data_IF_252972267213
#
_entry.id   IF_252972267213
#
_cell.length_a   1.000
_cell.length_b   1.000
_cell.length_c   1.000
_cell.angle_alpha   90.00
_cell.angle_beta   90.00
_cell.angle_gamma   90.00
#
_symmetry.space_group_name_H-M   'P 1'
#
loop_
_entity.id
_entity.type
_entity.pdbx_description
1 polymer ?
#
# COMPACT_ATOMS: atom_id res chain seq x y z
N UNK A 1 -14.10 7.63 12.55
CA UNK A 1 -12.89 6.24 12.24
C UNK A 1 -12.79 6.46 13.18
N UNK A 2 -12.95 5.26 14.06
CA UNK A 2 -12.07 5.48 15.80
C UNK A 2 -10.50 5.02 15.63
N UNK A 3 -9.67 5.57 16.52
CA UNK A 3 -8.11 5.35 16.30
C UNK A 3 -7.95 3.57 16.37
N UNK A 4 -8.75 3.17 17.19
CA UNK A 4 -8.79 1.98 17.71
C UNK A 4 -8.99 0.58 16.44
N UNK A 5 -9.97 1.70 15.88
CA UNK A 5 -10.88 0.65 14.49
C UNK A 5 -9.49 0.81 13.20
N UNK A 6 -8.52 1.99 13.16
CA UNK A 6 -7.78 1.53 12.27
C UNK A 6 -6.57 0.78 12.29
N UNK A 7 -6.13 0.84 14.29
CA UNK A 7 -5.28 0.07 14.06
C UNK A 7 -5.52 -1.44 13.82
N UNK A 8 -6.55 -1.08 14.27
CA UNK A 8 -7.56 -3.32 13.77
C UNK A 8 -7.22 -3.78 12.32
N UNK A 9 -7.85 -2.56 11.52
CA UNK A 9 -7.53 -2.53 10.03
C UNK A 9 -6.47 -2.94 9.77
N UNK A 10 -5.27 -2.00 10.15
CA UNK A 10 -3.95 -1.98 10.05
C UNK A 10 -3.12 -3.81 10.48
N UNK A 11 -3.21 -3.78 11.77
CA UNK A 11 -3.18 -5.60 11.74
C UNK A 11 -3.34 -6.65 10.84
N UNK A 12 -4.65 -6.13 10.38
CA UNK A 12 -5.50 -7.12 9.53
C UNK A 12 -4.78 -7.42 8.64
N UNK A 13 -4.39 -6.42 7.67
CA UNK A 13 -3.95 -5.93 6.44
C UNK A 13 -2.53 -6.59 6.45
N UNK A 14 -1.64 -6.33 7.50
CA UNK A 14 -0.46 -7.04 8.27
C UNK A 14 -0.53 -8.53 7.93
N UNK A 15 -1.03 -9.01 8.39
CA UNK A 15 -1.97 -10.36 8.61
C UNK A 15 -2.12 -11.04 6.97
N UNK A 16 -3.22 -10.12 6.36
CA UNK A 16 -3.31 -10.86 5.15
C UNK A 16 -1.87 -10.80 4.15
N UNK A 17 -1.30 -9.80 4.29
CA UNK A 17 -0.20 -9.87 3.72
C UNK A 17 0.87 -10.89 3.53
N UNK A 18 1.11 -10.92 5.27
CA UNK A 18 1.91 -12.85 5.16
C UNK A 18 1.09 -13.29 4.65
N UNK A 19 0.42 -13.66 5.18
CA UNK A 19 -0.70 -15.08 4.61
C UNK A 19 -0.31 -15.21 3.08
N UNK A 20 -0.46 -14.07 2.08
CA UNK A 20 -0.21 -13.93 0.93
C UNK A 20 1.37 -14.40 0.43
N UNK A 21 2.20 -13.78 1.25
CA UNK A 21 3.86 -13.90 1.06
C UNK A 21 3.73 -15.35 1.72
N UNK A 22 3.34 -16.17 2.59
CA UNK A 22 3.79 -17.67 2.79
C UNK A 22 3.07 -18.20 1.72
N UNK A 23 1.78 -18.12 1.10
CA UNK A 23 1.16 -18.87 -0.23
C UNK A 23 1.92 -18.74 -1.11
N UNK A 24 2.23 -17.85 -1.45
CA UNK A 24 3.39 -17.62 -2.62
C UNK A 24 5.09 -17.88 -2.21
N UNK A 25 5.31 -18.17 -1.36
CA UNK A 25 6.78 -19.08 -1.10
C UNK A 25 6.43 -20.00 -1.09
N UNK A 26 5.39 -21.00 -0.24
CA UNK A 26 5.28 -22.38 -0.28
C UNK A 26 4.65 -22.62 -2.23
N UNK A 27 4.47 -21.96 -2.45
CA UNK A 27 3.82 -22.14 -4.12
C UNK A 27 4.88 -22.25 -5.31
N UNK A 28 5.74 -21.39 -4.89
CA UNK A 28 7.19 -21.32 -5.22
C UNK A 28 8.34 -22.39 -5.29
N UNK A 29 8.08 -22.44 -3.85
CA UNK A 29 9.10 -23.73 -3.70
C UNK A 29 8.22 -25.01 -3.89
N UNK A 30 7.35 -25.36 -3.94
CA UNK A 30 6.38 -26.53 -4.93
C UNK A 30 7.01 -26.26 -6.17
N UNK A 31 7.22 -25.26 -7.12
CA UNK A 31 7.15 -25.58 -8.60
C UNK A 31 8.77 -25.77 -8.97
N UNK A 32 10.08 -25.17 -7.45
CA UNK A 32 10.85 -25.08 -8.20
C UNK A 32 11.23 -26.86 -7.43
N UNK A 33 10.62 -27.54 -6.55
CA UNK A 33 10.94 -29.03 -6.10
C UNK A 33 10.07 -30.01 -7.15
N UNK A 34 9.21 -29.70 -7.54
CA UNK A 34 8.72 -30.54 -8.85
C UNK A 34 8.85 -30.01 -10.47
N UNK A 35 10.17 -28.77 -10.36
CA UNK A 35 10.49 -28.33 -11.85
C UNK A 35 9.39 -27.81 -12.37
N UNK A 36 8.04 -27.46 -11.98
CA UNK A 36 7.03 -27.11 -13.27
C UNK A 36 7.48 -25.24 -13.44
N UNK A 37 8.14 -25.36 -14.91
CA UNK A 37 8.55 -24.42 -15.41
C UNK A 37 7.03 -23.14 -14.76
N UNK A 38 5.89 -23.56 -15.52
CA UNK A 38 4.97 -22.66 -15.73
C UNK A 38 4.34 -22.41 -14.59
N UNK A 39 4.30 -22.97 -13.24
CA UNK A 39 4.53 -22.55 -11.50
C UNK A 39 4.91 -21.48 -11.52
N UNK A 40 6.81 -22.05 -11.55
CA UNK A 40 7.52 -20.90 -11.33
C UNK A 40 7.06 -19.96 -12.20
N UNK A 41 6.84 -19.69 -12.97
CA UNK A 41 6.63 -18.25 -14.09
C UNK A 41 5.20 -17.49 -13.31
N UNK A 42 4.22 -18.20 -12.54
CA UNK A 42 3.15 -17.61 -12.48
C UNK A 42 3.09 -16.82 -11.33
N UNK A 43 3.80 -17.91 -10.14
CA UNK A 43 4.17 -17.15 -9.01
C UNK A 43 5.06 -16.38 -8.94
N UNK A 44 6.05 -15.90 -9.54
CA UNK A 44 6.73 -14.81 -10.04
C UNK A 44 6.03 -13.63 -10.26
N UNK A 45 5.62 -13.75 -10.83
CA UNK A 45 4.45 -12.73 -11.41
C UNK A 45 3.78 -12.21 -10.45
N UNK A 46 2.85 -12.88 -9.76
CA UNK A 46 2.22 -12.99 -8.19
C UNK A 46 3.07 -12.19 -7.19
N UNK A 47 4.38 -12.15 -7.07
CA UNK A 47 5.49 -11.70 -6.34
C UNK A 47 5.75 -10.73 -6.61
N UNK A 48 6.06 -10.38 -7.67
CA UNK A 48 6.30 -8.73 -8.24
C UNK A 48 5.08 -8.02 -8.00
N UNK A 49 3.36 -8.25 -8.29
CA UNK A 49 3.09 -7.26 -8.00
C UNK A 49 2.57 -7.38 -6.48
N UNK A 50 3.39 -8.15 -5.18
CA UNK A 50 3.32 -8.11 -4.49
C UNK A 50 4.16 -6.35 -3.59
N UNK A 51 4.72 -5.56 -4.64
CA UNK A 51 5.20 -5.08 -4.50
C UNK A 51 4.36 -3.66 -4.11
N UNK A 52 3.18 -3.83 -4.11
CA UNK A 52 1.91 -2.75 -3.69
C UNK A 52 1.35 -3.12 -2.17
N UNK A 53 2.20 -4.08 -1.75
CA UNK A 53 2.11 -4.01 0.21
C UNK A 53 3.36 -3.44 0.15
N UNK A 54 4.68 -3.73 -0.40
CA UNK A 54 6.07 -2.76 0.25
C UNK A 54 5.15 -1.58 0.36
N UNK A 55 4.91 -1.05 -1.06
CA UNK A 55 4.48 0.68 -1.07
C UNK A 55 3.54 0.88 -0.48
N UNK A 56 2.06 0.22 0.19
CA UNK A 56 1.60 0.50 1.60
C UNK A 56 2.56 0.58 2.36
N UNK A 57 3.44 -0.14 2.94
CA UNK A 57 4.20 -0.29 4.24
C UNK A 57 5.30 1.26 4.42
N UNK A 58 5.72 1.68 3.36
CA UNK A 58 6.28 2.76 2.86
C UNK A 58 5.06 3.62 3.77
N UNK A 59 4.37 4.15 2.55
CA UNK A 59 3.21 4.96 2.71
C UNK A 59 2.77 5.25 4.39
N UNK A 60 2.63 4.23 5.02
CA UNK A 60 2.18 3.77 6.77
C UNK A 60 3.05 4.68 7.42
N UNK A 61 4.60 3.96 6.61
CA UNK A 61 5.63 4.71 7.55
C UNK A 61 5.56 6.14 7.66
N UNK A 62 5.50 6.68 6.08
CA UNK A 62 5.97 8.17 6.35
C UNK A 62 5.00 8.83 7.62
N UNK A 63 3.78 8.37 7.20
CA UNK A 63 2.45 9.42 8.45
C UNK A 63 3.02 8.84 9.63
N UNK A 64 3.39 7.38 9.86
CA UNK A 64 3.92 7.42 10.83
C UNK A 64 4.77 7.58 11.79
N UNK A 65 6.13 8.09 10.89
CA UNK A 65 7.32 8.99 11.69
C UNK A 65 7.15 10.22 11.91
N UNK A 66 6.09 10.79 11.76
CA UNK A 66 5.38 12.30 12.38
C UNK A 66 5.09 12.04 14.07
N UNK A 67 5.92 12.29 14.43
CA UNK A 67 5.51 11.91 16.42
C UNK A 67 5.44 13.48 17.13
N UNK A 68 5.12 14.21 16.02
CA UNK A 68 4.70 15.76 16.57
C UNK A 68 3.65 16.32 15.48
N UNK A 69 2.70 17.02 15.95
CA UNK A 69 1.86 17.69 15.55
C UNK A 69 2.09 18.91 15.22
N UNK A 70 1.68 19.52 13.95
CA UNK A 70 2.49 21.29 13.45
C UNK A 70 1.52 22.02 14.45
N UNK A 71 2.28 23.01 14.94
CA UNK A 71 2.48 24.06 15.98
C UNK A 71 1.65 25.32 15.51
N UNK A 72 0.71 26.06 15.01
CA UNK A 72 -0.21 26.85 14.67
C UNK A 72 -0.05 27.80 15.57
N UNK A 73 -0.46 29.03 15.36
CA UNK A 73 -0.66 30.54 16.41
C UNK A 73 -2.06 30.00 17.31
N UNK A 74 -2.93 29.44 17.13
CA UNK A 74 -4.28 29.27 17.85
C UNK A 74 -4.28 27.62 17.13
N UNK A 75 -5.03 27.06 18.17
CA UNK A 75 -5.35 25.16 17.94
C UNK A 75 -6.23 25.41 16.70
N UNK A 76 -6.91 26.15 16.24
CA UNK A 76 -7.96 25.92 14.83
C UNK A 76 -6.74 25.91 13.81
N UNK A 77 -5.53 26.68 13.80
CA UNK A 77 -4.52 26.40 12.87
C UNK A 77 -3.46 25.69 13.13
N UNK A 78 -3.42 24.92 13.63
CA UNK A 78 -2.74 23.96 14.19
C UNK A 78 -3.40 22.50 13.71
N UNK A 79 -4.91 22.72 13.57
CA UNK A 79 -5.66 21.35 12.90
C UNK A 79 -5.54 21.35 11.73
N UNK A 80 -5.50 23.25 10.67
CA UNK A 80 -5.70 23.51 9.52
C UNK A 80 -4.33 22.92 8.63
N UNK A 81 -3.35 23.43 9.61
CA UNK A 81 -2.06 23.48 9.12
C UNK A 81 -1.84 21.85 8.70
N UNK A 82 -2.20 21.03 9.70
CA UNK A 82 -2.20 19.22 9.95
C UNK A 82 -3.09 18.59 8.82
N UNK A 83 -4.04 18.89 8.19
CA UNK A 83 -5.11 19.18 7.21
C UNK A 83 -4.18 19.07 5.65
N UNK A 84 -3.55 20.55 5.82
CA UNK A 84 -3.10 20.99 4.81
C UNK A 84 -1.60 19.93 4.04
N UNK A 85 -1.22 19.55 5.54
CA UNK A 85 0.06 18.56 5.16
C UNK A 85 -0.37 17.59 4.77
N UNK A 86 -1.02 16.62 6.24
CA UNK A 86 -2.07 15.76 5.35
C UNK A 86 -1.92 15.28 3.49
N UNK A 87 -2.88 16.74 3.40
CA UNK A 87 -3.38 16.23 2.41
C UNK A 87 -2.51 16.31 1.03
N UNK A 88 -1.49 17.27 1.15
CA UNK A 88 -0.06 17.03 0.17
C UNK A 88 0.34 15.92 0.15
N UNK A 89 0.45 15.16 1.54
CA UNK A 89 1.55 14.11 1.45
C UNK A 89 1.25 12.96 1.11
N UNK A 90 -0.46 13.08 1.33
CA UNK A 90 -1.33 12.14 0.23
C UNK A 90 -1.79 12.01 -0.85
N UNK A 91 -1.47 13.64 -1.59
CA UNK A 91 -1.76 13.79 -2.74
C UNK A 91 -0.38 13.24 -3.65
N UNK A 92 0.70 13.33 -3.11
CA UNK A 92 2.21 12.65 -3.17
C UNK A 92 2.33 11.83 -3.70
N UNK A 93 1.73 10.58 -2.63
CA UNK A 93 1.73 9.38 -2.34
C UNK A 93 0.73 8.73 -3.71
N UNK A 94 -0.45 9.50 -4.05
CA UNK A 94 -1.25 8.89 -5.21
C UNK A 94 -0.68 9.33 -6.21
N UNK A 95 0.19 10.47 -6.31
CA UNK A 95 0.67 10.37 -7.42
C UNK A 95 2.13 9.18 -7.75
N UNK A 96 2.60 8.88 -6.60
CA UNK A 96 3.69 7.68 -6.68
C UNK A 96 2.57 6.27 -6.95
N UNK A 97 2.02 6.12 -6.05
CA UNK A 97 0.92 4.82 -6.57
C UNK A 97 0.71 4.74 -7.79
N UNK A 98 -0.21 6.03 -8.84
CA UNK A 98 -0.32 6.15 -10.63
C UNK A 98 1.12 5.94 -11.35
N UNK A 99 2.34 6.27 -10.64
CA UNK A 99 3.54 5.63 -11.49
C UNK A 99 3.57 4.34 -10.66
N UNK A 100 3.42 3.80 -9.52
CA UNK A 100 4.01 2.61 -9.39
C UNK A 100 2.65 1.22 -10.15
N UNK A 101 1.91 2.01 -10.40
CA UNK A 101 0.68 1.25 -10.93
C UNK A 101 0.88 1.14 -12.30
N UNK A 102 1.48 2.37 -13.07
CA UNK A 102 1.75 2.21 -14.58
C UNK A 102 2.93 1.08 -14.95
N UNK A 103 4.41 1.38 -13.67
CA UNK A 103 5.21 0.46 -13.61
C UNK A 103 4.63 -1.01 -14.26
N UNK A 104 3.77 -1.22 -13.03
CA UNK A 104 3.53 -2.91 -12.80
C UNK A 104 2.53 -3.17 -13.82
N UNK A 105 1.92 -2.25 -14.64
CA UNK A 105 0.69 -2.60 -15.74
C UNK A 105 1.72 -2.89 -17.27
N UNK A 106 2.92 -1.62 -17.25
CA UNK A 106 4.25 -2.30 -17.62
C UNK A 106 4.77 -3.85 -17.99
N UNK A 107 5.38 -3.86 -16.77
CA UNK A 107 5.80 -4.99 -16.77
C UNK A 107 4.91 -6.30 -16.91
N UNK A 108 3.58 -6.36 -16.47
CA UNK A 108 2.60 -7.15 -16.41
C UNK A 108 2.59 -7.57 -18.10
N UNK A 109 2.64 -6.62 -19.26
CA UNK A 109 2.48 -6.84 -20.28
C UNK A 109 3.72 -7.37 -20.89
N UNK A 110 5.15 -6.90 -20.60
CA UNK A 110 6.37 -7.47 -21.01
C UNK A 110 6.38 -8.75 -20.70
N UNK A 111 5.73 -8.93 -19.27
CA UNK A 111 6.54 -10.32 -18.78
C UNK A 111 5.38 -11.30 -19.79
N UNK A 112 4.07 -11.43 -19.56
CA UNK A 112 2.89 -11.89 -20.53
C UNK A 112 3.58 -12.05 -21.47
N UNK A 113 3.83 -11.14 -22.65
CA UNK A 113 4.34 -11.04 -24.08
C UNK A 113 5.82 -12.13 -24.37
N UNK A 114 6.49 -11.72 -23.14
CA UNK A 114 7.92 -12.52 -23.31
C UNK A 114 8.21 -13.56 -22.52
N UNK A 115 7.46 -14.13 -21.40
CA UNK A 115 7.30 -15.18 -20.39
C UNK A 115 6.70 -16.12 -20.52
N UNK A 116 5.24 -15.79 -20.60
CA UNK A 116 3.87 -16.54 -20.75
C UNK A 116 3.65 -17.13 -22.11
N UNK A 117 3.74 -16.02 -22.91
CA UNK A 117 3.70 -15.85 -24.70
C UNK A 117 1.86 -16.17 -24.66
N UNK A 118 1.09 -15.77 -23.73
CA UNK A 118 -0.65 -15.64 -23.34
C UNK A 118 -0.80 -14.28 -24.03
N UNK A 119 -1.93 -14.10 -24.71
CA UNK A 119 -2.95 -13.04 -24.98
C UNK A 119 -3.97 -12.81 -24.17
N UNK A 120 -4.29 -13.29 -22.95
CA UNK A 120 -5.39 -13.06 -22.20
C UNK A 120 -5.23 -11.95 -21.29
N UNK A 121 -5.55 -10.49 -21.44
CA UNK A 121 -5.62 -9.56 -20.74
C UNK A 121 -6.25 -9.32 -19.08
N UNK A 122 -7.51 -10.19 -19.03
CA UNK A 122 -8.26 -10.51 -17.78
C UNK A 122 -7.22 -10.20 -16.92
N UNK A 123 -6.10 -10.96 -16.33
CA UNK A 123 -4.75 -11.09 -15.84
C UNK A 123 -4.42 -9.87 -15.29
N UNK A 124 -3.99 -9.00 -16.12
CA UNK A 124 -3.52 -7.58 -16.10
C UNK A 124 -4.58 -6.72 -15.73
N UNK A 125 -5.61 -6.63 -15.75
CA UNK A 125 -6.47 -6.16 -15.22
C UNK A 125 -7.06 -6.28 -14.08
N UNK A 126 -7.41 -7.61 -13.76
CA UNK A 126 -7.31 -8.00 -12.09
C UNK A 126 -6.26 -7.55 -11.06
N UNK A 127 -5.06 -7.62 -11.58
CA UNK A 127 -3.77 -7.00 -10.88
C UNK A 127 -3.68 -5.56 -10.47
N UNK A 128 -3.38 -5.62 -11.97
CA UNK A 128 -4.02 -3.64 -11.49
C UNK A 128 -4.89 -3.06 -10.91
N UNK A 129 -6.07 -3.56 -11.69
CA UNK A 129 -7.60 -2.94 -10.62
C UNK A 129 -6.79 -3.28 -8.43
N UNK A 130 -6.58 -4.66 -8.27
CA UNK A 130 -6.32 -5.44 -7.02
C UNK A 130 -4.98 -4.25 -6.65
N UNK A 131 -4.50 -3.90 -7.15
CA UNK A 131 -2.85 -3.07 -6.82
C UNK A 131 -3.24 -1.84 -6.68
N UNK A 132 -4.01 -1.48 -7.42
CA UNK A 132 -4.63 0.26 -7.30
C UNK A 132 -5.71 0.35 -5.91
N UNK A 133 -6.28 -0.56 -5.35
CA UNK A 133 -7.30 -0.37 -4.97
C UNK A 133 -6.23 -0.71 -3.26
N UNK A 134 -5.21 -1.87 -3.46
CA UNK A 134 -4.01 -1.68 -2.16
C UNK A 134 -3.85 -0.49 -1.78
N UNK A 135 -3.25 0.03 -3.00
CA UNK A 135 -2.35 1.35 -2.78
C UNK A 135 -3.54 2.26 -2.46
N UNK A 136 -4.19 2.85 -2.46
CA UNK A 136 -5.36 3.49 -2.29
C UNK A 136 -5.86 3.41 -0.76
N UNK A 137 -6.38 2.17 -0.88
CA UNK A 137 -6.79 1.70 0.81
C UNK A 137 -5.63 2.08 1.87
N UNK A 138 -3.80 2.00 1.57
CA UNK A 138 -2.93 2.22 2.37
C UNK A 138 -2.74 3.43 2.92
N UNK A 139 -3.05 4.73 1.47
CA UNK A 139 -2.95 5.74 1.45
C UNK A 139 -4.20 6.32 2.73
N UNK A 140 -5.63 5.41 1.90
CA UNK A 140 -6.43 6.11 3.28
C UNK A 140 -6.37 5.51 4.90
N UNK A 141 -6.01 4.52 4.88
CA UNK A 141 -5.53 4.51 6.41
C UNK A 141 -4.58 5.41 7.04
N UNK A 142 -3.10 5.52 6.13
CA UNK A 142 -1.89 6.17 6.91
C UNK A 142 -2.64 7.70 7.53
N UNK A 143 -2.82 8.14 6.00
CA UNK A 143 -3.57 9.39 6.09
C UNK A 143 -4.61 9.34 7.56
N UNK A 144 -5.71 8.72 7.70
CA UNK A 144 -6.81 8.71 8.60
C UNK A 144 -5.90 8.37 10.36
N UNK A 145 -4.96 7.66 10.04
CA UNK A 145 -4.39 7.32 11.30
C UNK A 145 -3.65 8.78 11.91
N UNK A 146 -2.45 9.14 10.88
CA UNK A 146 -1.85 10.78 11.25
C UNK A 146 -3.14 11.78 11.74
N UNK A 147 -4.03 11.63 10.65
CA UNK A 147 -4.89 12.78 11.19
C UNK A 147 -5.67 12.89 12.83
N UNK A 148 -6.13 11.29 12.92
CA UNK A 148 -6.61 10.75 14.31
C UNK A 148 -5.31 11.43 15.29
N UNK A 149 -4.64 10.58 15.32
CA UNK A 149 -3.78 10.72 16.19
C UNK A 149 -2.96 11.98 17.08
N UNK A 150 -2.97 12.78 15.31
CA UNK A 150 -2.16 14.23 15.71
C UNK A 150 -3.07 15.16 16.05
N UNK A 151 -4.44 14.82 16.00
CA UNK A 151 -4.96 15.74 15.91
C UNK A 151 -5.71 15.59 17.38
N UNK A 152 -5.42 14.15 18.17
CA UNK A 152 -5.71 13.79 19.90
C UNK A 152 -4.57 14.82 20.10
N UNK A 153 -3.53 14.58 19.90
CA UNK A 153 -1.89 15.45 20.42
C UNK A 153 -2.22 17.02 20.35
N UNK A 154 -2.63 17.53 19.57
CA UNK A 154 -3.37 19.14 19.51
C UNK A 154 -4.34 19.04 20.42
N UNK A 155 -5.50 18.44 20.41
CA UNK A 155 -6.53 18.87 21.48
C UNK A 155 -5.93 18.27 22.94
N UNK A 156 -5.15 17.87 23.72
CA UNK A 156 -4.44 17.42 24.67
C UNK A 156 -3.34 18.68 24.93
N UNK A 157 -2.89 18.84 24.08
CA UNK A 157 -1.74 20.24 24.37
C UNK A 157 -2.34 21.61 24.53
N UNK A 158 -3.09 21.92 25.21
CA UNK A 158 -3.13 23.53 25.87
C UNK A 158 -2.11 24.48 25.20
N UNK A 159 -3.14 25.51 24.50
CA UNK A 159 -2.01 26.63 24.02
C UNK A 159 -2.69 28.16 25.33
#
# INVERSE_FOLDING_TARGET
>A
MTYELINKLWEYSVMAAVAIWTVLALRLLYGLVKRKADVIKETIKYILNTVSFLFVYAVYSSFSIVVRAPHGKTKDDSIKMLNDWVRQESFDWSLSALLLTALLILFNIVYQLKVEKVKDNGQIILLTISSGLIMAFGIFLGSSNALVGLTEEINRHTY
#
